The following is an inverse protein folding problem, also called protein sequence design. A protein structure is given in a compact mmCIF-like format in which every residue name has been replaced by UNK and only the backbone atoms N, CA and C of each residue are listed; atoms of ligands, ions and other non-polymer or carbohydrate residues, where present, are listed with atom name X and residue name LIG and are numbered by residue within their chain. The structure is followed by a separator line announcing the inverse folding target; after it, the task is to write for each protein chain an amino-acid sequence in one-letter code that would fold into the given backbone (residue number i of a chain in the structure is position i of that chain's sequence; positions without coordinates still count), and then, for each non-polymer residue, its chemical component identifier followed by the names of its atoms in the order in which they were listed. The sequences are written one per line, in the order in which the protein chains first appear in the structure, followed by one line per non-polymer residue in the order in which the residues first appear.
data_IF_071899905521
#
_entry.id   IF_071899905521
#
_cell.length_a   1.000
_cell.length_b   1.000
_cell.length_c   1.000
_cell.angle_alpha   90.00
_cell.angle_beta   90.00
_cell.angle_gamma   90.00
#
_symmetry.space_group_name_H-M   'P 1'
#
loop_
_entity.id
_entity.type
_entity.pdbx_description
1 polymer ?
#
# COMPACT_ATOMS: atom_id res chain seq x y z
N UNK A 1 -2.91 -37.72 -23.06
CA UNK A 1 -3.86 -38.65 -23.22
C UNK A 1 -4.48 -37.71 -22.83
N UNK A 2 -6.30 -38.17 -23.69
CA UNK A 2 -7.42 -37.34 -23.41
C UNK A 2 -8.11 -37.70 -22.66
N UNK A 3 -8.40 -36.92 -21.95
CA UNK A 3 -9.42 -37.59 -20.42
C UNK A 3 -10.39 -38.14 -21.09
N UNK A 4 -11.22 -38.67 -20.46
CA UNK A 4 -12.88 -39.29 -20.97
C UNK A 4 -13.81 -38.16 -21.05
N UNK A 5 -14.71 -38.34 -21.57
CA UNK A 5 -15.73 -37.23 -21.59
C UNK A 5 -16.60 -37.34 -20.25
N UNK A 6 -16.88 -38.13 -19.51
CA UNK A 6 -17.65 -38.18 -18.07
C UNK A 6 -16.75 -37.91 -17.56
N UNK A 7 -15.35 -38.30 -17.09
CA UNK A 7 -14.55 -37.91 -16.19
C UNK A 7 -13.97 -36.01 -16.05
N UNK A 8 -14.38 -35.76 -17.29
CA UNK A 8 -14.25 -34.51 -17.70
C UNK A 8 -15.21 -33.78 -17.03
N UNK A 9 -16.30 -34.10 -17.63
CA UNK A 9 -18.24 -33.22 -16.74
C UNK A 9 -17.73 -33.30 -14.71
N UNK A 10 -17.77 -34.64 -14.32
CA UNK A 10 -17.36 -34.61 -13.22
C UNK A 10 -16.09 -33.67 -12.70
N UNK A 11 -15.04 -33.72 -13.27
CA UNK A 11 -14.17 -31.93 -13.15
C UNK A 11 -15.00 -30.98 -13.26
N UNK A 12 -15.22 -30.74 -14.11
CA UNK A 12 -16.24 -29.12 -14.63
C UNK A 12 -16.51 -28.88 -13.55
N UNK A 13 -17.71 -30.26 -12.85
CA UNK A 13 -18.64 -29.83 -11.93
C UNK A 13 -18.16 -29.30 -10.38
N UNK A 14 -16.63 -30.03 -10.14
CA UNK A 14 -15.83 -29.40 -9.11
C UNK A 14 -15.63 -28.50 -9.42
N UNK A 15 -14.89 -27.88 -10.53
CA UNK A 15 -14.07 -26.28 -10.98
C UNK A 15 -15.01 -25.41 -10.54
N UNK A 16 -16.23 -25.47 -11.31
CA UNK A 16 -17.60 -24.47 -11.75
C UNK A 16 -18.17 -23.86 -10.03
N UNK A 17 -18.15 -24.35 -8.95
CA UNK A 17 -17.87 -24.21 -7.90
C UNK A 17 -16.74 -23.41 -7.12
N UNK A 18 -15.71 -23.24 -7.48
CA UNK A 18 -14.41 -22.66 -7.30
C UNK A 18 -13.95 -22.11 -8.45
N UNK A 19 -14.42 -20.58 -8.42
CA UNK A 19 -14.12 -19.46 -9.25
C UNK A 19 -12.53 -19.30 -10.08
N UNK A 20 -11.87 -19.24 -8.53
CA UNK A 20 -10.42 -19.12 -8.87
C UNK A 20 -9.71 -20.30 -9.24
N UNK A 21 -10.19 -21.45 -9.11
CA UNK A 21 -9.70 -22.95 -9.37
C UNK A 21 -9.94 -23.00 -11.28
N UNK A 22 -11.37 -22.54 -11.57
CA UNK A 22 -11.58 -22.41 -13.00
C UNK A 22 -10.47 -21.40 -13.71
N UNK A 23 -10.28 -20.20 -13.19
CA UNK A 23 -10.00 -19.55 -13.64
C UNK A 23 -8.29 -19.44 -14.04
N UNK A 24 -7.51 -20.48 -12.94
CA UNK A 24 -6.08 -21.30 -12.99
C UNK A 24 -6.06 -22.15 -14.06
N UNK A 25 -6.85 -22.84 -14.25
CA UNK A 25 -7.10 -24.04 -15.08
C UNK A 25 -7.25 -23.31 -16.72
N UNK A 26 -8.21 -22.48 -16.86
CA UNK A 26 -8.21 -21.76 -17.79
C UNK A 26 -6.68 -20.56 -18.40
N UNK A 27 -6.37 -20.19 -17.07
CA UNK A 27 -5.14 -19.78 -17.14
C UNK A 27 -3.88 -20.12 -18.27
N UNK A 28 -3.91 -21.66 -17.43
CA UNK A 28 -2.89 -22.66 -17.59
C UNK A 28 -3.03 -23.06 -18.99
N UNK A 29 -3.89 -23.43 -19.55
CA UNK A 29 -4.41 -23.76 -20.86
C UNK A 29 -4.11 -22.60 -21.74
N UNK A 30 -4.33 -21.46 -21.86
CA UNK A 30 -3.92 -20.09 -22.60
C UNK A 30 -2.20 -20.55 -22.42
N UNK A 31 -1.63 -20.53 -21.67
CA UNK A 31 -0.39 -20.36 -21.32
C UNK A 31 0.42 -21.42 -22.10
N UNK A 32 -0.39 -22.48 -21.87
CA UNK A 32 0.34 -23.94 -22.72
C UNK A 32 0.48 -23.68 -24.09
N UNK A 33 -1.17 -23.27 -24.49
CA UNK A 33 -1.70 -22.90 -25.95
C UNK A 33 -0.27 -21.79 -26.42
N UNK A 34 -0.02 -20.44 -25.86
CA UNK A 34 1.01 -20.08 -26.10
C UNK A 34 2.37 -20.24 -26.36
N UNK A 35 2.69 -20.91 -25.06
CA UNK A 35 3.98 -21.68 -25.44
C UNK A 35 4.17 -22.23 -26.08
N UNK A 36 3.11 -23.51 -26.81
CA UNK A 36 3.23 -24.47 -27.99
C UNK A 36 3.13 -23.97 -29.10
N UNK A 37 2.68 -22.47 -29.27
CA UNK A 37 2.19 -21.94 -30.89
C UNK A 37 3.81 -20.88 -30.65
N UNK A 38 4.42 -20.62 -30.12
CA UNK A 38 6.03 -19.91 -30.16
C UNK A 38 6.92 -20.72 -30.19
N UNK A 39 6.74 -22.11 -29.42
CA UNK A 39 7.84 -23.47 -29.97
C UNK A 39 7.64 -23.45 -31.58
N UNK A 40 6.40 -24.12 -31.70
CA UNK A 40 5.95 -24.19 -33.87
C UNK A 40 6.09 -23.28 -34.26
N UNK A 41 5.78 -21.87 -34.18
CA UNK A 41 6.46 -20.95 -34.84
C UNK A 41 8.54 -20.81 -35.00
N UNK A 42 8.79 -20.65 -33.81
CA UNK A 42 10.32 -20.65 -33.45
C UNK A 42 11.19 -21.96 -34.32
N UNK A 43 10.55 -23.11 -33.92
CA UNK A 43 10.92 -24.63 -34.96
C UNK A 43 10.60 -24.62 -36.13
N UNK A 44 9.33 -23.68 -37.00
CA UNK A 44 9.06 -23.55 -38.09
C UNK A 44 10.19 -22.25 -38.97
N UNK A 45 10.67 -21.52 -38.00
CA UNK A 45 10.83 -20.44 -38.45
C UNK A 45 12.93 -21.04 -38.70
N UNK A 46 13.47 -21.49 -37.77
CA UNK A 46 14.61 -21.90 -38.29
C UNK A 46 14.59 -22.90 -38.95
N UNK A 47 13.66 -23.71 -39.98
CA UNK A 47 13.53 -24.62 -40.95
C UNK A 47 13.71 -24.20 -42.28
N UNK A 48 13.64 -22.65 -42.44
CA UNK A 48 13.82 -22.19 -43.93
C UNK A 48 14.62 -20.89 -44.19
N UNK A 49 15.69 -21.14 -44.69
CA UNK A 49 16.94 -20.05 -45.08
C UNK A 49 16.51 -19.76 -46.62
N UNK A 50 15.08 -19.10 -46.46
CA UNK A 50 14.64 -18.36 -47.83
C UNK A 50 13.89 -16.66 -47.32
N UNK A 51 14.30 -15.85 -47.82
CA UNK A 51 13.44 -14.31 -47.20
C UNK A 51 12.69 -13.89 -47.60
N UNK A 52 12.94 -14.25 -49.11
CA UNK A 52 11.00 -13.97 -49.86
C UNK A 52 10.14 -14.72 -49.49
N UNK A 53 9.90 -15.41 -49.24
CA UNK A 53 8.70 -16.17 -48.64
C UNK A 53 8.12 -15.87 -47.30
N UNK A 54 9.11 -15.02 -46.13
CA UNK A 54 8.57 -14.87 -45.18
C UNK A 54 7.73 -13.79 -45.27
N UNK A 55 7.39 -12.76 -46.03
CA UNK A 55 6.70 -11.72 -46.13
C UNK A 55 5.13 -11.96 -46.33
N UNK A 56 4.86 -12.73 -46.54
CA UNK A 56 3.74 -13.60 -47.47
C UNK A 56 3.49 -14.04 -46.39
N UNK A 57 4.08 -15.43 -45.63
CA UNK A 57 3.63 -15.80 -44.33
C UNK A 57 2.75 -15.19 -43.15
N UNK A 58 3.66 -14.39 -42.57
CA UNK A 58 3.73 -13.42 -42.04
C UNK A 58 2.13 -12.17 -42.30
N UNK A 59 2.23 -11.81 -43.25
CA UNK A 59 0.94 -10.94 -44.02
C UNK A 59 -0.04 -11.66 -43.73
N UNK A 60 -0.01 -13.42 -43.86
CA UNK A 60 -1.15 -13.92 -43.86
C UNK A 60 -1.35 -14.27 -42.45
N UNK A 61 -0.83 -14.87 -41.36
CA UNK A 61 -0.94 -14.77 -39.96
C UNK A 61 -1.28 -13.82 -39.60
N UNK A 62 -1.20 -12.63 -40.08
CA UNK A 62 -1.30 -11.08 -39.20
C UNK A 62 -2.92 -11.01 -39.72
N UNK A 63 -3.76 -11.87 -40.82
CA UNK A 63 -4.88 -11.60 -40.86
C UNK A 63 -6.25 -13.06 -40.84
N UNK A 64 -5.43 -13.53 -39.91
CA UNK A 64 -6.01 -14.74 -39.10
C UNK A 64 -7.17 -13.29 -38.15
N UNK A 65 -8.60 -13.73 -38.14
CA UNK A 65 -8.93 -12.87 -37.55
C UNK A 65 -8.82 -13.59 -36.00
N UNK A 66 -8.01 -12.74 -35.45
CA UNK A 66 -8.05 -12.93 -33.83
C UNK A 66 -9.47 -12.25 -33.70
N UNK A 67 -10.68 -13.48 -32.99
CA UNK A 67 -11.82 -13.75 -32.62
C UNK A 67 -11.43 -13.10 -30.72
N UNK A 68 -10.95 -12.15 -30.59
CA UNK A 68 -10.96 -11.28 -29.23
C UNK A 68 -12.53 -11.36 -28.91
N UNK A 69 -13.11 -12.53 -28.54
CA UNK A 69 -14.74 -12.91 -27.88
C UNK A 69 -14.31 -11.31 -26.74
N UNK A 70 -15.46 -10.37 -26.71
CA UNK A 70 -15.15 -9.44 -25.97
C UNK A 70 -15.88 -10.04 -24.98
N UNK A 71 -15.42 -9.89 -23.76
CA UNK A 71 -15.41 -10.63 -22.47
C UNK A 71 -17.03 -9.51 -21.98
N UNK A 72 -17.80 -10.15 -21.87
CA UNK A 72 -18.93 -9.90 -21.54
C UNK A 72 -19.13 -9.29 -20.37
N UNK A 73 -19.75 -8.04 -20.17
CA UNK A 73 -20.06 -7.41 -19.15
C UNK A 73 -18.66 -6.60 -18.62
N UNK A 74 -18.42 -5.28 -19.34
CA UNK A 74 -17.82 -4.45 -18.72
C UNK A 74 -18.38 -3.03 -19.38
N UNK A 75 -19.51 -2.46 -18.52
CA UNK A 75 -19.84 -1.44 -19.10
C UNK A 75 -19.98 -0.48 -17.97
N UNK A 76 -20.15 -1.07 -16.55
CA UNK A 76 -19.62 0.35 -15.39
C UNK A 76 -17.91 0.08 -14.82
N UNK A 77 -17.08 -1.11 -14.69
CA UNK A 77 -16.14 -1.35 -14.78
C UNK A 77 -15.33 -0.40 -16.27
N UNK A 78 -15.11 -0.41 -17.16
CA UNK A 78 -14.38 0.26 -18.02
C UNK A 78 -14.80 2.10 -18.29
N UNK A 79 -15.76 2.34 -17.29
CA UNK A 79 -15.80 3.61 -17.17
C UNK A 79 -15.14 4.34 -16.03
N UNK A 80 -15.19 3.39 -14.73
CA UNK A 80 -14.51 3.24 -13.61
C UNK A 80 -13.33 3.12 -14.10
N UNK A 81 -12.39 2.26 -14.59
CA UNK A 81 -11.02 2.36 -14.64
C UNK A 81 -10.78 3.38 -15.37
N UNK A 82 -11.19 4.12 -16.41
CA UNK A 82 -11.20 5.16 -17.51
C UNK A 82 -10.79 6.59 -16.77
N UNK A 83 -11.61 6.35 -15.56
CA UNK A 83 -11.60 7.60 -14.38
C UNK A 83 -10.39 7.05 -13.35
N UNK A 84 -10.24 5.98 -13.23
CA UNK A 84 -9.13 5.65 -12.23
C UNK A 84 -8.02 5.79 -12.83
N UNK A 85 -7.78 5.64 -14.17
CA UNK A 85 -6.35 5.72 -14.77
C UNK A 85 -6.30 6.38 -15.81
N UNK A 86 -7.12 7.50 -15.73
CA UNK A 86 -6.18 8.87 -16.04
C UNK A 86 -4.99 9.67 -15.45
N UNK A 87 -4.38 9.62 -15.56
CA UNK A 87 -3.03 9.92 -15.04
C UNK A 87 -3.42 11.35 -13.62
N UNK A 88 -4.05 12.30 -14.14
CA UNK A 88 -4.78 12.99 -13.36
C UNK A 88 -6.00 12.89 -12.62
N UNK A 89 -6.94 11.99 -13.18
CA UNK A 89 -8.12 11.81 -11.96
C UNK A 89 -7.91 10.76 -11.13
N UNK A 90 -6.95 9.65 -11.70
CA UNK A 90 -6.52 8.51 -10.76
C UNK A 90 -5.43 9.49 -9.50
N UNK A 91 -4.54 10.10 -9.77
CA UNK A 91 -4.59 10.49 -9.04
C UNK A 91 -5.44 11.36 -7.78
N UNK A 92 -6.42 12.21 -7.89
CA UNK A 92 -7.23 12.90 -7.47
C UNK A 92 -7.93 12.01 -6.42
N UNK A 93 -8.47 10.67 -7.08
CA UNK A 93 -8.98 9.66 -6.62
C UNK A 93 -8.18 8.96 -5.39
N UNK A 94 -6.96 8.89 -5.59
CA UNK A 94 -6.47 8.41 -4.58
C UNK A 94 -6.11 9.38 -3.48
N UNK A 95 -5.93 10.64 -4.05
CA UNK A 95 -5.65 10.81 -2.65
C UNK A 95 -6.60 11.15 -1.89
N UNK A 96 -8.12 11.53 -2.67
CA UNK A 96 -9.23 11.65 -2.18
C UNK A 96 -9.80 10.21 -1.08
N UNK A 97 -9.52 9.11 -1.61
CA UNK A 97 -9.71 7.86 -0.93
C UNK A 97 -8.55 7.91 0.27
N UNK A 98 -7.37 8.23 0.14
CA UNK A 98 -6.68 8.33 1.18
C UNK A 98 -6.92 9.86 2.35
N UNK A 99 -7.80 10.45 2.18
CA UNK A 99 -7.86 11.70 2.48
C UNK A 99 -8.71 11.13 3.32
N UNK A 100 -10.15 10.39 2.68
CA UNK A 100 -11.33 9.49 3.96
C UNK A 100 -10.68 8.37 4.50
N UNK A 101 -9.72 7.91 4.07
CA UNK A 101 -8.94 6.91 5.33
C UNK A 101 -8.28 7.31 6.89
N UNK A 102 -7.75 8.85 6.21
CA UNK A 102 -7.36 9.57 7.19
C UNK A 102 -8.21 10.34 8.34
N UNK A 103 -9.10 10.63 7.49
CA UNK A 103 -10.52 10.84 7.73
C UNK A 103 -11.25 9.99 9.16
N UNK A 104 -11.68 9.11 8.65
CA UNK A 104 -12.04 7.88 9.33
C UNK A 104 -11.74 7.72 10.54
N UNK A 105 -10.16 7.04 10.45
CA UNK A 105 -8.92 6.82 11.16
C UNK A 105 -8.88 8.10 12.66
N UNK A 106 -9.12 8.84 12.33
CA UNK A 106 -9.14 10.11 13.27
C UNK A 106 -10.49 10.42 13.76
N UNK A 107 -11.48 10.77 13.43
CA UNK A 107 -12.57 10.51 13.66
C UNK A 107 -13.32 9.56 14.72
N UNK A 108 -12.56 8.43 14.53
CA UNK A 108 -13.27 7.22 15.39
C UNK A 108 -11.85 7.27 16.96
N UNK A 109 -10.27 6.99 16.11
CA UNK A 109 -9.40 6.83 16.89
C UNK A 109 -9.16 7.95 17.77
N UNK A 110 -9.37 9.16 17.27
CA UNK A 110 -9.19 10.04 18.45
C UNK A 110 -10.11 10.33 19.86
N UNK A 111 -11.34 10.09 19.38
CA UNK A 111 -12.01 9.79 20.89
C UNK A 111 -12.07 8.83 21.59
N UNK A 112 -11.28 7.78 20.84
CA UNK A 112 -11.03 6.61 21.60
C UNK A 112 -9.46 6.86 22.42
N UNK A 113 -8.47 7.07 21.84
CA UNK A 113 -7.64 8.11 22.32
C UNK A 113 -7.89 8.77 23.63
N UNK A 114 -8.58 9.66 23.46
CA UNK A 114 -8.67 10.83 24.60
C UNK A 114 -9.52 9.82 26.02
N UNK A 115 -10.55 8.62 25.73
CA UNK A 115 -10.65 7.73 26.62
C UNK A 115 -9.75 7.13 27.48
N UNK A 116 -8.75 6.68 26.81
CA UNK A 116 -8.07 5.66 26.85
C UNK A 116 -6.64 6.88 28.10
N UNK A 117 -6.41 8.04 27.62
CA UNK A 117 -5.49 8.83 28.30
C UNK A 117 -6.14 9.38 29.64
N UNK A 118 -7.49 9.62 29.37
CA UNK A 118 -8.37 10.01 30.63
C UNK A 118 -8.54 8.76 31.89
N UNK A 119 -9.01 7.64 31.17
CA UNK A 119 -9.24 6.63 32.24
C UNK A 119 -8.19 5.86 32.79
N UNK A 120 -6.79 5.81 31.75
CA UNK A 120 -6.03 5.07 31.98
C UNK A 120 -4.78 5.64 32.19
N UNK A 121 -4.38 6.75 31.88
CA UNK A 121 -3.13 7.49 32.36
C UNK A 121 -2.99 8.60 33.75
N UNK A 122 -4.02 9.40 33.33
CA UNK A 122 -4.39 10.21 34.66
C UNK A 122 -4.92 9.79 35.08
N UNK A 123 -5.76 8.67 35.58
CA UNK A 123 -6.36 8.18 36.97
C UNK A 123 -5.43 7.36 37.47
N UNK A 124 -4.47 6.54 36.32
CA UNK A 124 -2.99 6.01 37.13
C UNK A 124 -2.25 6.73 37.37
N UNK A 125 -2.21 8.14 36.77
CA UNK A 125 -1.26 9.02 37.35
C UNK A 125 -1.65 9.58 38.42
N UNK A 126 -2.58 9.83 39.02
CA UNK A 126 -3.10 10.54 39.99
C UNK A 126 -3.43 9.46 41.28
N UNK A 127 -3.58 8.12 41.16
CA UNK A 127 -3.31 7.42 42.60
C UNK A 127 -2.03 7.08 41.99
N UNK A 128 -0.82 7.24 41.66
CA UNK A 128 0.21 7.02 42.11
C UNK A 128 1.00 8.82 42.88
N UNK A 129 0.59 9.49 42.06
CA UNK A 129 0.60 10.63 42.80
C UNK A 129 0.13 11.10 44.49
N UNK A 130 -1.07 10.54 44.48
CA UNK A 130 -1.22 10.24 45.87
C UNK A 130 -0.73 9.40 47.11
N UNK A 131 -0.05 8.35 46.52
CA UNK A 131 1.06 7.23 47.21
C UNK A 131 1.89 7.55 47.54
N UNK A 132 2.19 8.70 46.46
CA UNK A 132 4.15 9.34 46.38
C UNK A 132 4.00 10.50 47.08
N UNK A 133 3.07 10.99 47.67
CA UNK A 133 3.40 12.68 48.53
C UNK A 133 4.62 12.79 49.41
N UNK A 134 5.17 11.52 49.64
CA UNK A 134 6.18 12.07 50.77
C UNK A 134 7.77 11.99 50.20
N UNK A 135 7.75 11.70 48.52
CA UNK A 135 9.02 11.53 47.85
C UNK A 135 9.08 12.98 47.29
N UNK A 136 10.57 13.21 46.79
CA UNK A 136 11.16 14.44 46.22
C UNK A 136 10.28 14.98 44.97
N UNK A 137 9.93 15.79 44.39
CA UNK A 137 9.26 16.51 43.00
C UNK A 137 10.01 15.39 41.65
N UNK A 138 11.30 15.53 41.69
CA UNK A 138 11.99 14.34 40.68
C UNK A 138 11.61 12.92 40.23
N UNK A 139 11.65 12.72 41.54
CA UNK A 139 11.14 11.54 41.23
C UNK A 139 9.64 10.87 41.27
N UNK A 140 8.95 11.91 42.07
CA UNK A 140 7.66 12.04 41.22
C UNK A 140 7.49 12.45 39.75
N UNK A 141 7.84 13.10 39.13
CA UNK A 141 7.59 13.25 37.52
C UNK A 141 8.57 11.97 36.72
N UNK A 142 9.96 11.58 37.35
CA UNK A 142 10.44 10.33 36.86
C UNK A 142 9.44 9.36 36.29
N UNK A 143 8.45 9.07 37.37
CA UNK A 143 7.26 7.77 37.32
C UNK A 143 6.47 8.25 36.33
N UNK A 144 5.81 10.04 36.97
CA UNK A 144 4.57 9.97 36.12
C UNK A 144 4.38 10.58 35.00
N UNK A 145 5.38 11.49 35.01
CA UNK A 145 5.70 11.87 33.27
C UNK A 145 6.19 11.41 32.62
N UNK A 146 7.36 10.62 33.31
CA UNK A 146 8.47 9.30 32.39
C UNK A 146 8.02 8.41 31.82
N UNK A 147 7.44 7.35 32.84
CA UNK A 147 7.22 5.86 32.77
C UNK A 147 5.62 5.72 32.90
N UNK A 148 4.63 6.26 33.63
CA UNK A 148 3.17 6.59 33.16
C UNK A 148 3.09 7.23 31.95
N UNK A 149 3.37 8.58 31.67
CA UNK A 149 3.02 9.28 30.40
C UNK A 149 3.69 8.81 29.48
N UNK A 150 4.98 8.43 29.48
CA UNK A 150 5.82 7.43 28.26
C UNK A 150 5.02 6.49 27.92
N UNK A 151 4.14 5.62 28.87
CA UNK A 151 4.21 4.12 28.55
C UNK A 151 2.45 4.72 27.96
N UNK A 152 1.71 5.56 28.94
CA UNK A 152 0.28 5.79 28.46
C UNK A 152 0.31 6.10 26.98
N UNK A 153 0.95 7.00 26.46
CA UNK A 153 1.29 7.73 24.98
C UNK A 153 1.04 6.68 24.19
N UNK A 154 2.60 5.47 24.49
CA UNK A 154 2.51 4.27 23.46
C UNK A 154 0.57 3.34 23.28
N UNK A 155 0.07 3.61 24.83
CA UNK A 155 -1.08 2.52 24.64
C UNK A 155 -2.10 3.42 24.24
N UNK A 156 -1.98 5.05 24.16
CA UNK A 156 -3.17 5.51 23.55
C UNK A 156 -3.06 6.10 22.35
N UNK A 157 -1.70 5.40 21.53
CA UNK A 157 -1.83 5.31 19.98
C UNK A 157 -2.64 4.14 19.36
N UNK A 158 -2.72 2.77 19.94
CA UNK A 158 -3.38 1.68 19.99
C UNK A 158 -4.74 1.34 18.96
N UNK A 159 -5.53 2.00 19.56
CA UNK A 159 -6.51 2.44 19.22
C UNK A 159 -6.73 2.98 17.57
N UNK A 160 -6.12 3.91 17.42
CA UNK A 160 -5.86 5.10 16.18
C UNK A 160 -4.92 4.10 15.15
N UNK A 161 -3.86 2.91 15.23
CA UNK A 161 -3.09 2.06 14.61
C UNK A 161 -4.28 1.26 13.74
N UNK A 162 -4.76 0.32 14.99
CA UNK A 162 -5.92 -0.59 15.03
C UNK A 162 -6.95 -0.30 13.94
N UNK A 163 -7.63 1.13 14.04
CA UNK A 163 -8.72 1.76 13.04
C UNK A 163 -8.08 1.67 11.06
N UNK A 164 -6.44 2.40 11.57
CA UNK A 164 -5.80 2.55 10.14
C UNK A 164 -5.89 1.25 9.72
N UNK A 165 -4.95 0.32 10.42
CA UNK A 165 -4.40 -1.13 9.53
C UNK A 165 -5.93 -1.88 9.23
N UNK A 166 -6.52 -1.87 10.05
CA UNK A 166 -8.36 -2.63 9.34
C UNK A 166 -8.78 -1.84 8.30
N UNK A 167 -8.72 -0.68 8.15
CA UNK A 167 -9.15 0.12 6.92
C UNK A 167 -8.74 -0.19 5.82
N UNK A 168 -6.87 0.12 6.25
CA UNK A 168 -5.96 0.10 5.25
C UNK A 168 -6.10 -1.62 4.52
N UNK A 169 -6.25 -2.54 5.47
CA UNK A 169 -6.23 -4.02 4.79
C UNK A 169 -7.63 -3.98 4.21
N UNK A 170 -8.61 -3.43 4.31
CA UNK A 170 -9.86 -3.42 3.77
C UNK A 170 -9.52 -3.11 1.81
N UNK A 171 -8.74 -2.15 2.15
CA UNK A 171 -8.69 -1.27 0.78
C UNK A 171 -7.63 -2.32 -0.12
N UNK A 172 -6.79 -3.25 0.62
CA UNK A 172 -5.87 -3.94 -0.27
C UNK A 172 -6.91 -5.05 -0.73
N UNK A 173 -7.37 -5.35 0.22
CA UNK A 173 -8.32 -6.95 0.12
C UNK A 173 -9.38 -6.56 -1.30
N UNK A 174 -9.71 -5.50 -1.15
CA UNK A 174 -10.68 -4.20 -2.56
C UNK A 174 -9.77 -4.55 -3.77
N UNK A 175 -7.94 -4.65 -4.05
CA UNK A 175 -7.52 -4.57 -4.99
C UNK A 175 -7.04 -3.37 -4.79
N UNK A 176 -7.48 -2.57 -4.40
CA UNK A 176 -7.09 -0.78 -5.20
C UNK A 176 -6.00 -0.51 -5.00
N UNK A 177 -5.08 -0.91 -4.04
CA UNK A 177 -3.90 -1.36 -3.83
C UNK A 177 -2.59 -0.89 -4.94
N UNK A 178 -3.46 -2.61 -5.95
CA UNK A 178 -2.64 -2.90 -7.07
C UNK A 178 -2.80 -1.45 -7.99
N UNK A 179 -4.01 -0.80 -8.09
CA UNK A 179 -4.81 0.56 -9.12
C UNK A 179 -3.45 1.65 -8.84
N UNK A 180 -3.88 2.08 -7.43
CA UNK A 180 -2.93 3.10 -6.75
C UNK A 180 -1.43 2.84 -6.85
N UNK A 181 -0.41 1.43 -7.33
CA UNK A 181 0.25 1.46 -7.07
C UNK A 181 0.80 2.20 -8.91
N UNK A 182 -0.35 1.49 -9.79
CA UNK A 182 -0.15 1.49 -11.40
C UNK A 182 0.08 3.37 -11.58
N UNK A 183 -1.26 3.94 -10.74
CA UNK A 183 -0.90 5.25 -10.90
C UNK A 183 0.12 6.15 -10.57
N UNK A 184 0.81 5.34 -9.44
CA UNK A 184 1.72 6.43 -8.64
C UNK A 184 3.10 6.00 -9.58
N UNK A 185 3.51 5.05 -10.48
CA UNK A 185 4.24 4.23 -11.15
C UNK A 185 5.31 5.70 -11.69
N UNK A 186 4.47 6.45 -12.60
CA UNK A 186 5.45 7.44 -12.99
C UNK A 186 5.94 8.34 -11.96
N UNK A 187 5.42 8.58 -10.77
CA UNK A 187 5.97 9.60 -9.97
C UNK A 187 6.97 9.04 -9.51
N UNK A 188 6.70 7.64 -8.92
CA UNK A 188 8.03 6.88 -8.00
C UNK A 188 9.33 6.73 -9.19
N UNK A 189 9.05 6.44 -10.93
CA UNK A 189 9.83 6.51 -11.28
C UNK A 189 10.98 7.65 -11.52
N UNK A 190 10.50 8.90 -11.28
CA UNK A 190 10.57 9.88 -11.12
C UNK A 190 12.03 10.20 -10.14
N UNK A 191 11.49 9.54 -8.89
CA UNK A 191 12.32 9.36 -7.79
C UNK A 191 13.53 7.94 -8.04
N UNK A 192 13.28 7.38 -9.22
CA UNK A 192 14.14 6.09 -9.34
C UNK A 192 13.68 4.60 -8.45
N UNK A 193 12.13 5.03 -7.92
CA UNK A 193 11.63 3.95 -7.24
C UNK A 193 10.42 2.92 -8.30
N UNK A 194 9.82 2.31 -8.02
CA UNK A 194 9.41 1.14 -8.61
C UNK A 194 7.18 1.83 -7.90
N UNK A 195 6.46 1.71 -8.81
CA UNK A 195 5.20 1.72 -8.04
C UNK A 195 5.13 1.24 -6.67
N UNK A 196 5.68 -0.29 -6.65
CA UNK A 196 5.44 -1.33 -5.59
C UNK A 196 5.88 -0.80 -4.19
N UNK A 197 6.79 0.74 -3.89
CA UNK A 197 7.73 1.65 -2.98
C UNK A 197 6.74 2.64 -2.35
N UNK A 198 5.44 2.81 -3.55
CA UNK A 198 4.63 3.97 -3.18
C UNK A 198 3.36 3.48 -1.72
N UNK A 199 3.28 1.91 -1.73
CA UNK A 199 3.04 1.66 -0.56
C UNK A 199 2.90 1.66 0.75
N UNK A 200 4.30 1.18 0.87
CA UNK A 200 4.89 1.63 2.16
C UNK A 200 6.10 2.89 2.43
N UNK A 201 5.82 3.59 1.22
CA UNK A 201 6.39 5.15 1.69
C UNK A 201 4.79 5.98 2.20
N UNK A 202 3.63 5.71 1.97
CA UNK A 202 2.57 6.45 1.69
C UNK A 202 2.20 5.89 3.52
N UNK A 203 1.78 4.34 3.82
CA UNK A 203 1.85 4.16 5.03
C UNK A 203 2.67 4.36 6.34
N UNK A 204 3.94 5.59 5.76
CA UNK A 204 4.52 6.33 6.61
C UNK A 204 4.05 7.18 7.35
N UNK A 205 3.21 7.84 6.10
CA UNK A 205 2.82 8.90 7.30
C UNK A 205 1.49 8.81 8.68
N UNK A 206 1.27 7.62 7.88
CA UNK A 206 0.84 6.73 9.49
C UNK A 206 1.66 6.61 10.34
N UNK A 207 2.20 5.10 10.57
CA UNK A 207 3.94 5.30 11.25
C UNK A 207 4.71 4.39 10.16
N UNK A 208 5.69 4.72 10.53
CA UNK A 208 6.93 4.21 10.24
C UNK A 208 7.14 2.82 10.26
N UNK A 209 6.67 2.27 11.25
CA UNK A 209 7.15 0.80 11.45
C UNK A 209 6.73 0.41 10.76
N UNK A 210 5.57 0.03 10.09
CA UNK A 210 4.61 -0.63 9.06
C UNK A 210 5.36 -0.25 7.47
N UNK A 211 5.58 0.95 7.73
CA UNK A 211 6.39 1.53 6.34
C UNK A 211 7.82 0.76 6.07
N UNK A 212 8.30 0.50 7.05
CA UNK A 212 10.01 -0.29 6.92
C UNK A 212 9.54 -1.66 6.60
N UNK A 213 8.60 -2.08 7.54
CA UNK A 213 8.19 -3.35 7.06
C UNK A 213 7.71 -3.94 6.25
N UNK A 214 6.80 -3.25 5.95
CA UNK A 214 5.84 -3.26 3.98
C UNK A 214 6.84 -3.47 2.62
N UNK A 215 7.89 -2.30 3.63
CA UNK A 215 9.42 -2.52 2.37
C UNK A 215 9.72 -3.84 1.66
N UNK A 216 9.51 -4.63 2.13
CA UNK A 216 9.83 -6.18 2.77
C UNK A 216 9.47 -6.92 0.89
N UNK A 217 8.26 -6.47 0.69
CA UNK A 217 7.55 -6.52 -0.76
C UNK A 217 8.11 -6.24 -2.07
N UNK A 218 9.03 -5.25 -1.92
CA UNK A 218 9.94 -4.96 -3.21
C UNK A 218 11.11 -5.83 -2.86
N UNK A 219 10.88 -6.29 -4.50
CA UNK A 219 12.16 -7.41 -5.11
C UNK A 219 13.61 -6.54 -5.18
N UNK A 220 13.37 -5.46 -5.95
CA UNK A 220 14.68 -5.36 -6.11
C UNK A 220 15.40 -4.63 -4.65
N UNK A 221 16.24 -5.01 -4.40
CA UNK A 221 17.64 -4.50 -3.47
C UNK A 221 17.73 -3.36 -2.81
N UNK A 222 17.73 -2.71 -4.13
CA UNK A 222 17.87 -1.56 -4.37
C UNK A 222 17.15 -0.22 -3.63
N UNK A 223 15.90 -0.38 -4.26
CA UNK A 223 14.24 0.71 -4.34
C UNK A 223 13.89 -0.36 -2.79
N UNK A 224 13.99 -1.58 -2.13
CA UNK A 224 13.64 -1.56 -0.90
C UNK A 224 14.85 -0.83 0.29
N UNK A 225 16.05 -0.59 0.03
CA UNK A 225 17.03 0.32 0.61
C UNK A 225 16.59 2.04 0.94
N UNK A 226 16.32 1.94 -0.21
CA UNK A 226 15.91 3.76 -0.64
C UNK A 226 14.57 3.81 0.09
N UNK A 227 13.45 3.18 0.06
CA UNK A 227 12.38 3.48 0.54
C UNK A 227 12.36 3.09 1.87
N UNK A 228 13.18 2.58 2.88
CA UNK A 228 13.52 2.14 4.24
C UNK A 228 14.38 3.69 4.38
N UNK A 229 15.19 4.10 3.24
CA UNK A 229 15.80 5.65 4.17
C UNK A 229 14.89 6.51 3.87
N UNK A 230 14.32 6.50 3.20
CA UNK A 230 13.36 7.65 2.81
C UNK A 230 11.97 7.22 3.77
N UNK A 231 11.20 5.99 4.08
CA UNK A 231 10.32 6.10 5.33
C UNK A 231 10.05 7.25 6.18
N UNK A 232 11.72 7.82 7.33
CA UNK A 232 12.24 8.48 8.02
C UNK A 232 11.53 9.54 7.76
N UNK A 233 11.91 9.97 6.24
CA UNK A 233 11.93 11.63 5.87
C UNK A 233 10.09 11.94 6.03
N UNK A 234 9.19 11.34 5.74
CA UNK A 234 7.76 11.25 6.07
C UNK A 234 7.10 11.69 7.32
N UNK A 235 6.99 12.80 7.58
CA UNK A 235 5.83 13.72 8.56
C UNK A 235 5.40 12.59 9.57
N UNK A 236 4.87 11.50 10.06
CA UNK A 236 4.45 10.36 10.87
C UNK A 236 4.05 11.54 12.13
N UNK A 237 2.78 11.42 12.75
CA UNK A 237 2.20 11.80 14.14
C UNK A 237 2.98 12.21 14.99
N UNK A 238 3.40 11.37 15.51
CA UNK A 238 4.29 10.98 16.61
C UNK A 238 5.97 11.93 16.10
N UNK A 239 6.43 12.00 14.78
CA UNK A 239 7.22 13.08 14.68
C UNK A 239 6.92 14.50 14.82
N UNK A 240 5.73 15.10 14.48
CA UNK A 240 4.85 15.59 14.42
C UNK A 240 4.43 16.40 15.82
N UNK A 241 4.24 15.65 17.00
CA UNK A 241 3.93 15.72 17.65
C UNK A 241 5.45 16.02 18.58
N UNK A 242 6.26 15.08 18.24
CA UNK A 242 7.66 15.64 19.33
C UNK A 242 8.05 17.11 18.40
N UNK A 243 8.13 17.36 17.26
CA UNK A 243 8.57 18.82 16.66
C UNK A 243 8.07 19.69 17.33
N UNK A 244 6.68 19.86 17.71
CA UNK A 244 5.40 20.68 18.06
C UNK A 244 6.01 20.64 19.69
N UNK A 245 6.68 19.67 20.15
CA UNK A 245 6.82 19.96 21.52
C UNK A 245 8.04 20.83 21.84
N UNK A 246 8.75 19.92 20.99
CA UNK A 246 10.77 20.78 21.37
C UNK A 246 10.75 22.12 20.46
N UNK A 247 10.37 22.23 19.73
CA UNK A 247 10.57 24.16 18.59
C UNK A 247 9.93 25.09 19.97
N UNK A 248 9.23 24.83 20.64
CA UNK A 248 8.54 26.28 21.41
C UNK A 248 9.88 25.87 22.66
N UNK A 249 10.60 24.92 22.91
CA UNK A 249 11.40 25.27 24.22
C UNK A 249 12.79 25.78 23.42
N UNK A 250 12.92 25.34 22.13
CA UNK A 250 14.82 25.94 21.49
C UNK A 250 14.26 27.47 20.50
N UNK A 251 12.91 27.83 20.14
CA UNK A 251 12.59 28.80 18.86
C UNK A 251 11.81 29.87 19.83
N UNK A 252 11.06 29.32 21.06
CA UNK A 252 10.04 30.04 21.22
C UNK A 252 9.30 30.94 20.01
N UNK A 253 9.15 32.23 19.86
CA UNK A 253 8.09 32.49 19.19
C UNK A 253 7.86 32.06 17.60
N UNK A 254 9.21 32.06 17.17
CA UNK A 254 9.97 31.16 15.99
C UNK A 254 9.60 29.87 15.56
N UNK A 255 9.24 29.16 17.20
CA UNK A 255 8.48 27.44 16.64
C UNK A 255 7.60 26.95 15.49
N UNK A 256 6.70 27.75 15.05
CA UNK A 256 6.33 27.25 13.96
C UNK A 256 6.55 27.31 12.59
N UNK A 257 7.29 28.68 12.38
CA UNK A 257 8.11 28.38 11.29
C UNK A 257 8.96 27.41 11.31
N UNK A 258 9.82 27.40 12.32
CA UNK A 258 10.75 26.34 12.38
C UNK A 258 10.49 24.99 11.62
N UNK A 259 9.54 24.31 12.75
CA UNK A 259 8.43 23.05 12.45
C UNK A 259 8.07 22.91 11.26
N UNK A 260 7.73 23.72 10.67
CA UNK A 260 6.92 24.19 9.17
C UNK A 260 8.38 23.80 8.49
N UNK A 261 9.46 24.57 8.27
CA UNK A 261 10.64 24.61 7.54
C UNK A 261 11.08 23.41 7.37
N UNK A 262 11.29 22.68 8.58
CA UNK A 262 11.97 21.04 8.82
C UNK A 262 10.87 20.11 8.41
N UNK A 263 9.49 20.32 8.15
CA UNK A 263 8.57 19.26 7.46
C UNK A 263 8.71 19.21 6.29
N UNK A 264 8.75 20.69 5.43
CA UNK A 264 9.53 21.42 4.26
C UNK A 264 10.58 20.78 3.80
N UNK A 265 10.99 20.68 4.38
CA UNK A 265 12.53 20.72 4.05
C UNK A 265 13.29 19.06 3.96
N UNK A 266 11.80 18.09 4.44
CA UNK A 266 11.94 17.01 4.77
C UNK A 266 11.24 16.24 3.40
N UNK A 267 10.37 16.68 3.04
CA UNK A 267 9.75 16.87 1.64
C UNK A 267 10.39 16.91 0.71
N UNK A 268 11.32 17.52 0.36
CA UNK A 268 11.61 18.40 -0.93
C UNK A 268 13.16 17.59 -0.57
N UNK A 269 13.64 16.59 0.09
CA UNK A 269 14.61 15.96 -0.03
C UNK A 269 13.88 14.55 -0.41
N UNK A 270 13.05 14.56 -0.33
CA UNK A 270 12.08 12.94 -0.81
C UNK A 270 11.78 13.01 -2.07
#
# INVERSE_FOLDING_TARGET
ETVDEVTWKNVYEILSKHEDAFLSVACGRYDWIGRRTEEVIVRHMHRRRHPHAHNRLIGRLMRLPIVRRGMGQVTLTHFLDNIVTHPFWGFIVLIGILGIIFWMTYSIGAPLQDILDKYIVQESSNLIMRKLVEFPDWFKGLIVDGIIGGAGTVLTFIPILLIFFFTFGFLEDVGYMARAAYVMDRFMHLMGLHGKSFLPLFTGFGCNVPAVMGSRIIESRRARLLTIFLAPLIPCTARIAVLTFMTPIFFGKSAPIVSGGLVVLALVIL
#
